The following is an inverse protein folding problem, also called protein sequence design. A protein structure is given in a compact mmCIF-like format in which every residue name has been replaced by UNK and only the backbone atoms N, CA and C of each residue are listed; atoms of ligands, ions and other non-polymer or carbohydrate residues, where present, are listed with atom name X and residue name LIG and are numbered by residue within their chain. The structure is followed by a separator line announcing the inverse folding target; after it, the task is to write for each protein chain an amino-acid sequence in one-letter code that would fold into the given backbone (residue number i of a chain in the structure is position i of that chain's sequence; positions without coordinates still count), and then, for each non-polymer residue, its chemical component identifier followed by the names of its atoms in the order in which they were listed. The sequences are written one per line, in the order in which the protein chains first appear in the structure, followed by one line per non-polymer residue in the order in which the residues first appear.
data_IF_269347219185
#
_entry.id   IF_269347219185
#
_cell.length_a   1.000
_cell.length_b   1.000
_cell.length_c   1.000
_cell.angle_alpha   90.00
_cell.angle_beta   90.00
_cell.angle_gamma   90.00
#
_symmetry.space_group_name_H-M   'P 1'
#
loop_
_entity.id
_entity.type
_entity.pdbx_description
1 polymer ?
#
# COMPACT_ATOMS: atom_id res chain seq x y z
N UNK A 1 9.12 17.32 2.78
CA UNK A 1 7.42 16.79 3.32
C UNK A 1 6.37 17.25 3.12
N UNK A 2 6.42 18.60 3.30
CA UNK A 2 5.22 19.48 3.28
C UNK A 2 4.77 19.76 1.28
N UNK A 3 5.65 19.45 0.27
CA UNK A 3 5.32 19.17 -1.15
C UNK A 3 4.04 17.85 -0.80
N UNK A 4 4.82 16.77 -0.12
CA UNK A 4 3.63 15.56 -0.06
C UNK A 4 2.53 16.03 0.37
N UNK A 5 2.58 16.16 1.49
CA UNK A 5 1.27 16.44 2.34
C UNK A 5 0.78 17.68 1.29
N UNK A 6 0.50 18.23 0.41
CA UNK A 6 0.50 19.47 -0.21
C UNK A 6 -0.39 18.57 -1.40
N UNK A 7 0.26 17.78 -2.03
CA UNK A 7 0.17 17.05 -3.38
C UNK A 7 -1.08 15.78 -2.53
N UNK A 8 -1.06 15.53 -1.28
CA UNK A 8 -1.81 14.30 -0.90
C UNK A 8 -3.86 14.89 -0.73
N UNK A 9 -3.20 16.35 -0.45
CA UNK A 9 -4.43 17.14 0.09
C UNK A 9 -5.32 17.58 -1.23
N UNK A 10 -4.64 17.78 -2.43
CA UNK A 10 -4.98 18.14 -3.71
C UNK A 10 -5.16 16.99 -4.40
N UNK A 11 -4.93 15.91 -4.13
CA UNK A 11 -5.28 14.77 -4.75
C UNK A 11 -5.91 13.38 -3.79
N UNK A 12 -6.70 13.89 -2.81
CA UNK A 12 -7.11 12.87 -1.78
C UNK A 12 -8.58 11.97 -2.61
N UNK A 13 -9.00 12.62 -3.35
CA UNK A 13 -10.09 11.96 -4.57
C UNK A 13 -9.50 10.59 -5.18
N UNK A 14 -8.09 10.73 -5.31
CA UNK A 14 -7.13 9.57 -5.94
C UNK A 14 -7.19 8.79 -5.00
N UNK A 15 -7.55 8.65 -4.00
CA UNK A 15 -7.43 7.00 -3.30
C UNK A 15 -8.34 6.28 -3.67
N UNK A 16 -8.26 5.14 -4.25
CA UNK A 16 -8.79 3.65 -4.33
C UNK A 16 -9.30 3.22 -3.56
N UNK A 17 -10.46 2.43 -3.08
CA UNK A 17 -11.13 1.46 -1.89
C UNK A 17 -11.39 0.26 -2.74
N UNK A 18 -10.68 -1.25 -2.36
CA UNK A 18 -11.24 -2.33 -2.79
C UNK A 18 -12.26 -2.48 -1.20
N UNK A 19 -12.56 -3.66 -1.14
CA UNK A 19 -13.45 -3.81 0.03
C UNK A 19 -12.14 -4.03 1.81
N UNK A 20 -10.63 -4.77 1.21
CA UNK A 20 -10.31 -4.96 2.45
C UNK A 20 -9.15 -3.67 2.41
N UNK A 21 -8.42 -2.71 1.49
CA UNK A 21 -7.55 -2.07 1.71
C UNK A 21 -8.21 -0.86 0.95
N UNK A 22 -7.64 0.54 0.96
CA UNK A 22 -6.97 1.68 0.43
C UNK A 22 -5.99 1.59 -0.09
N UNK A 23 -5.69 2.27 -1.34
CA UNK A 23 -4.23 2.65 -2.42
C UNK A 23 -4.56 3.76 -3.10
N UNK A 24 -3.21 4.38 -3.04
CA UNK A 24 -3.04 5.66 -4.30
C UNK A 24 -2.16 5.47 -5.07
N UNK A 25 -1.66 5.86 -6.35
CA UNK A 25 -0.58 5.66 -7.19
C UNK A 25 -0.51 6.88 -7.31
N UNK A 26 0.75 7.18 -6.99
CA UNK A 26 2.07 8.19 -6.69
C UNK A 26 2.76 8.57 -8.20
N UNK A 27 2.97 7.65 -9.65
CA UNK A 27 3.28 7.47 -10.66
C UNK A 27 4.65 7.85 -10.31
N UNK A 28 4.96 8.96 -10.75
CA UNK A 28 7.04 9.13 -10.11
C UNK A 28 6.59 10.26 -9.45
N UNK A 29 5.56 11.28 -8.73
CA UNK A 29 5.50 12.30 -7.87
C UNK A 29 6.31 12.21 -6.53
N UNK A 30 6.13 11.40 -5.72
CA UNK A 30 6.78 10.77 -4.35
C UNK A 30 7.90 9.58 -4.93
N UNK A 31 8.94 10.43 -4.76
CA UNK A 31 10.55 9.38 -5.05
C UNK A 31 9.74 7.82 -4.07
N UNK A 32 10.04 6.83 -4.46
CA UNK A 32 9.74 5.37 -4.08
C UNK A 32 10.28 5.12 -2.69
N UNK A 33 11.27 6.09 -1.82
CA UNK A 33 12.03 6.14 -0.81
C UNK A 33 11.21 6.81 -0.01
N UNK A 34 10.25 7.65 -0.05
CA UNK A 34 9.54 8.48 0.96
C UNK A 34 8.18 8.24 0.48
N UNK A 35 7.50 7.33 0.08
CA UNK A 35 5.99 6.97 -0.40
C UNK A 35 5.98 6.42 1.01
N UNK A 36 6.39 5.49 1.92
CA UNK A 36 6.30 5.02 3.21
C UNK A 36 5.72 6.16 4.42
N UNK A 37 6.63 6.76 4.16
CA UNK A 37 6.04 8.21 5.01
C UNK A 37 5.31 9.35 4.34
N UNK A 38 4.82 9.05 3.58
CA UNK A 38 3.75 9.61 2.57
C UNK A 38 2.41 9.17 2.88
N UNK A 39 2.65 8.28 2.90
CA UNK A 39 1.78 7.18 3.80
C UNK A 39 0.99 7.27 5.00
N UNK A 40 2.29 7.46 6.11
CA UNK A 40 2.23 7.29 7.86
C UNK A 40 1.43 8.96 7.94
N UNK A 41 1.83 10.01 7.08
CA UNK A 41 0.95 11.15 7.37
C UNK A 41 -0.01 11.43 6.81
N UNK A 42 -0.85 10.46 5.86
CA UNK A 42 -2.12 10.49 5.44
C UNK A 42 -2.41 9.71 6.76
N UNK A 43 -2.61 9.19 7.27
CA UNK A 43 -3.04 8.24 8.23
C UNK A 43 -3.01 9.29 9.41
N UNK A 44 -1.62 9.60 9.74
CA UNK A 44 -1.73 10.61 11.10
C UNK A 44 -2.15 11.95 11.17
N UNK A 45 -2.33 12.48 10.19
CA UNK A 45 -3.17 13.65 9.48
C UNK A 45 -4.65 13.51 9.23
N UNK A 46 -5.36 12.72 9.89
CA UNK A 46 -6.58 12.19 9.54
C UNK A 46 -7.08 12.00 7.98
N UNK A 47 -6.37 12.44 6.81
CA UNK A 47 -6.67 12.53 5.62
C UNK A 47 -7.16 10.74 5.15
N UNK A 48 -7.19 10.30 5.54
CA UNK A 48 -7.89 9.36 5.41
C UNK A 48 -8.30 8.15 6.28
N UNK A 49 -9.13 7.35 6.42
CA UNK A 49 -9.67 6.73 7.33
C UNK A 49 -8.91 5.48 7.84
N UNK A 50 -8.88 4.76 8.89
CA UNK A 50 -8.32 3.92 9.65
C UNK A 50 -8.80 2.64 9.41
N UNK A 51 -9.81 2.67 9.25
CA UNK A 51 -10.80 1.48 8.89
C UNK A 51 -10.27 0.14 8.18
N UNK A 52 -9.46 0.41 6.85
CA UNK A 52 -8.31 -0.10 6.50
C UNK A 52 -6.90 -0.07 5.67
N UNK A 53 -5.83 -1.00 5.96
CA UNK A 53 -4.60 -0.85 5.43
C UNK A 53 -4.93 -0.05 4.40
N UNK A 54 -3.49 0.94 3.90
CA UNK A 54 -2.97 2.07 2.76
C UNK A 54 -1.87 1.34 2.14
N UNK A 55 -2.26 1.26 1.05
CA UNK A 55 -1.12 1.05 0.18
C UNK A 55 -0.72 2.23 -0.58
N UNK A 56 0.57 2.36 -1.08
CA UNK A 56 1.08 3.74 -1.87
C UNK A 56 2.04 3.37 -2.71
N UNK A 57 1.87 3.47 -4.22
CA UNK A 57 2.15 2.62 -5.67
C UNK A 57 2.95 3.33 -5.87
N UNK A 58 4.76 3.13 -6.80
CA UNK A 58 5.47 4.42 -7.40
C UNK A 58 6.14 3.89 -8.06
N UNK A 59 6.38 4.18 -9.01
CA UNK A 59 7.36 3.12 -10.22
C UNK A 59 8.65 4.07 -9.56
N UNK A 60 9.61 2.91 -9.98
CA UNK A 60 10.58 2.21 -9.70
C UNK A 60 11.64 2.46 -11.34
N UNK A 61 10.72 1.95 -12.13
CA UNK A 61 11.65 2.06 -13.30
C UNK A 61 9.95 1.68 -14.65
N UNK A 62 10.65 1.72 -16.11
CA UNK A 62 9.64 1.48 -17.02
C UNK A 62 8.88 0.55 -16.66
N UNK A 63 9.44 -0.46 -16.02
CA UNK A 63 8.98 -2.07 -15.84
C UNK A 63 8.71 -2.27 -14.72
N UNK A 64 8.86 -1.71 -13.18
CA UNK A 64 8.71 -2.22 -12.16
C UNK A 64 8.13 -1.27 -11.31
N UNK A 65 6.91 -1.41 -10.55
CA UNK A 65 6.52 -0.81 -9.19
C UNK A 65 7.03 -0.99 -7.97
N UNK A 66 6.95 -0.09 -7.12
CA UNK A 66 7.22 -0.21 -5.74
C UNK A 66 5.71 0.00 -5.07
N UNK A 67 5.71 -0.72 -4.20
CA UNK A 67 4.41 -1.27 -3.37
C UNK A 67 4.90 -0.70 -1.83
N UNK A 68 4.37 0.14 -0.94
CA UNK A 68 4.42 0.57 0.44
C UNK A 68 3.36 0.51 1.27
N UNK A 69 3.02 -0.52 2.42
CA UNK A 69 1.75 -0.24 2.54
C UNK A 69 2.00 -0.11 4.58
N UNK A 70 1.07 0.61 4.96
CA UNK A 70 0.94 1.07 6.15
C UNK A 70 -0.40 0.20 6.57
N UNK A 71 -0.44 0.06 7.80
CA UNK A 71 -1.23 -0.22 8.64
C UNK A 71 -1.35 0.23 9.74
N UNK A 72 -2.26 0.02 10.88
CA UNK A 72 -2.46 0.63 12.34
C UNK A 72 -2.25 -0.65 13.06
N UNK A 73 -1.55 -0.32 14.59
CA UNK A 73 -1.87 -1.14 15.10
C UNK A 73 -3.28 -2.19 15.34
N UNK A 74 -4.17 -1.09 15.60
CA UNK A 74 -5.28 -1.82 15.86
C UNK A 74 -5.84 -2.86 14.90
N UNK A 75 -5.91 -2.34 13.55
CA UNK A 75 -5.95 -3.46 12.08
C UNK A 75 -5.66 -5.08 12.34
N UNK A 76 -3.52 -4.71 12.92
CA UNK A 76 -2.66 -5.51 13.43
C UNK A 76 -3.08 -6.84 14.46
N UNK A 77 -3.90 -6.35 15.38
CA UNK A 77 -4.42 -6.55 16.52
C UNK A 77 -5.72 -7.47 16.27
N UNK A 78 -6.21 -6.64 15.35
CA UNK A 78 -7.19 -7.38 14.57
C UNK A 78 -6.98 -8.79 13.76
N UNK A 79 -6.31 -8.84 13.17
CA UNK A 79 -5.73 -9.86 12.37
C UNK A 79 -4.75 -9.22 11.34
N UNK A 80 -4.83 -8.63 10.51
CA UNK A 80 -4.25 -7.66 9.34
C UNK A 80 -2.77 -7.61 9.86
N UNK A 81 -2.39 -8.33 8.57
CA UNK A 81 -0.72 -8.36 8.60
C UNK A 81 0.04 -7.89 7.28
N UNK A 82 -0.40 -6.84 6.85
CA UNK A 82 0.38 -6.18 5.54
C UNK A 82 1.60 -6.88 4.71
N UNK A 83 2.60 -7.15 6.04
CA UNK A 83 3.48 -7.97 5.79
C UNK A 83 3.63 -8.91 4.67
N UNK A 84 2.91 -9.93 5.68
CA UNK A 84 2.35 -11.01 4.97
C UNK A 84 1.93 -11.30 3.54
N UNK A 85 0.46 -10.23 3.95
CA UNK A 85 -0.28 -10.39 2.58
C UNK A 85 1.17 -9.73 1.50
N UNK A 86 1.58 -8.60 1.46
CA UNK A 86 2.72 -8.24 0.08
C UNK A 86 3.64 -9.15 -0.35
N UNK A 87 3.97 -10.66 0.64
CA UNK A 87 4.74 -11.19 0.56
C UNK A 87 3.95 -12.22 -0.59
N UNK A 88 3.02 -12.42 -0.07
CA UNK A 88 2.22 -13.54 -1.05
C UNK A 88 1.35 -13.09 -2.10
N UNK A 89 1.52 -12.19 -2.24
CA UNK A 89 0.40 -11.31 -3.07
C UNK A 89 1.74 -10.79 -4.38
N UNK A 90 2.69 -10.34 -3.81
CA UNK A 90 4.11 -10.13 -4.56
C UNK A 90 4.66 -11.20 -4.98
N UNK A 91 4.24 -12.22 -4.91
CA UNK A 91 4.93 -13.58 -5.32
C UNK A 91 3.88 -14.48 -5.87
N UNK A 92 3.20 -14.45 -6.39
CA UNK A 92 2.21 -14.69 -7.04
C UNK A 92 1.99 -13.78 -8.49
N UNK A 93 2.41 -12.77 -8.46
CA UNK A 93 2.34 -11.55 -9.84
C UNK A 93 3.96 -11.78 -10.31
N UNK A 94 5.25 -12.58 -9.63
CA UNK A 94 6.20 -12.70 -10.31
C UNK A 94 7.36 -11.84 -9.06
N UNK A 95 6.81 -10.71 -8.24
CA UNK A 95 8.01 -9.97 -7.43
C UNK A 95 8.21 -10.28 -6.55
N UNK A 96 8.59 -9.36 -5.63
CA UNK A 96 9.15 -9.81 -4.08
C UNK A 96 8.54 -8.86 -2.71
N UNK A 97 8.57 -9.15 -1.89
CA UNK A 97 7.83 -8.29 -0.87
C UNK A 97 7.79 -8.96 0.39
N UNK A 98 7.43 -8.19 1.46
CA UNK A 98 7.42 -8.55 2.93
C UNK A 98 7.43 -7.31 3.73
N UNK A 99 7.73 -7.73 4.74
CA UNK A 99 7.98 -6.41 6.32
C UNK A 99 7.24 -7.19 7.29
N UNK A 100 6.67 -6.37 8.35
CA UNK A 100 5.99 -6.57 9.16
C UNK A 100 4.20 -6.38 9.61
N UNK A 101 3.70 -6.91 10.40
CA UNK A 101 1.89 -6.61 10.36
C UNK A 101 1.36 -5.10 10.06
N UNK A 102 2.08 -4.01 10.38
CA UNK A 102 1.89 -2.70 10.29
C UNK A 102 2.68 -1.75 9.46
N UNK A 103 3.68 -2.40 8.71
CA UNK A 103 4.86 -1.87 7.87
C UNK A 103 5.33 -2.81 6.91
N UNK A 104 5.31 -2.44 5.55
CA UNK A 104 6.15 -3.64 4.61
C UNK A 104 5.96 -3.08 3.47
N UNK A 105 6.86 -3.73 2.92
CA UNK A 105 6.61 -2.86 1.31
C UNK A 105 6.98 -4.12 0.16
N UNK A 106 6.58 -3.91 -1.07
CA UNK A 106 7.10 -5.04 -2.31
C UNK A 106 7.56 -4.47 -3.73
N UNK A 107 8.00 -5.25 -4.52
CA UNK A 107 8.11 -4.84 -5.88
C UNK A 107 7.78 -5.69 -6.76
N UNK A 108 6.76 -5.49 -7.78
CA UNK A 108 6.39 -6.00 -8.88
C UNK A 108 6.24 -5.32 -10.18
N UNK A 109 6.16 -6.74 -11.24
CA UNK A 109 6.01 -5.83 -12.51
C UNK A 109 4.78 -4.93 -12.67
N UNK A 110 5.65 -4.09 -13.59
CA UNK A 110 4.19 -2.56 -14.02
C UNK A 110 3.28 -3.29 -14.71
N UNK A 111 3.19 -4.12 -15.82
CA UNK A 111 1.88 -4.69 -16.18
C UNK A 111 1.23 -5.47 -15.53
N UNK A 112 1.41 -5.93 -13.99
CA UNK A 112 0.75 -6.72 -13.22
C UNK A 112 0.20 -6.29 -12.05
N UNK A 113 -0.01 -4.77 -12.11
CA UNK A 113 -0.44 -4.21 -11.01
C UNK A 113 -2.04 -4.35 -10.63
N UNK A 114 -2.94 -4.86 -11.69
CA UNK A 114 -4.53 -4.63 -11.52
C UNK A 114 -4.96 -6.07 -10.91
N UNK A 115 -4.06 -7.21 -11.50
CA UNK A 115 -3.81 -8.47 -10.96
C UNK A 115 -3.49 -8.87 -9.32
N UNK A 116 -1.75 -7.70 -8.96
CA UNK A 116 -1.48 -7.48 -7.57
C UNK A 116 -2.60 -7.14 -6.91
N UNK A 117 -3.12 -6.10 -7.48
CA UNK A 117 -4.58 -5.69 -6.17
C UNK A 117 -5.23 -6.35 -6.42
N UNK A 118 -6.16 -7.17 -6.90
CA UNK A 118 -6.64 -8.27 -6.70
C UNK A 118 -6.53 -9.47 -6.38
N UNK A 119 -5.48 -9.97 -5.72
CA UNK A 119 -4.32 -10.48 -5.28
C UNK A 119 -4.36 -10.35 -3.51
N UNK A 120 -4.24 -9.31 -3.63
CA UNK A 120 -3.26 -8.51 -1.66
C UNK A 120 -5.01 -8.56 -1.16
N UNK A 121 -5.69 -7.78 -2.15
CA UNK A 121 -7.54 -7.74 -1.15
C UNK A 121 -7.84 -8.89 -0.82
N UNK A 122 -7.35 -10.07 -1.30
CA UNK A 122 -7.99 -11.51 -1.15
C UNK A 122 -6.86 -11.75 -0.31
N UNK A 123 -5.69 -11.89 0.16
CA UNK A 123 -4.65 -12.29 0.69
C UNK A 123 -5.23 -11.68 2.20
N UNK A 124 -5.81 -10.45 2.26
CA UNK A 124 -6.02 -9.93 3.61
C UNK A 124 -7.21 -10.00 4.10
N UNK A 125 -7.95 -11.11 3.57
CA UNK A 125 -9.01 -11.65 4.02
C UNK A 125 -8.38 -13.11 5.24
N UNK A 126 -7.35 -13.30 5.14
CA UNK A 126 -6.92 -14.78 6.17
C UNK A 126 -7.09 -14.67 7.54
N UNK A 127 -8.01 -14.47 8.42
CA UNK A 127 -7.94 -14.28 9.34
C UNK A 127 -9.60 -14.43 9.93
N UNK A 128 -10.36 -15.95 9.61
CA UNK A 128 -10.82 -17.02 10.02
C UNK A 128 -11.10 -17.99 9.25
N UNK A 129 -10.49 -19.00 9.60
CA UNK A 129 -10.85 -20.58 8.95
C UNK A 129 -10.24 -20.91 10.10
#
# INVERSE_FOLDING_TARGET
MLKVLEWLVSHHDSFKLTPRLRYIYFANVVDSTMVGEALSLAIESGLVATDRPILGITEVSAEELKVSARSTPILAAQGVNVGRALAEAAKEVGGNGGGHDVSAAARIPRERMDEFIVKIDQTLSGGSE
#
